data_IF_606281429509
#
_entry.id   IF_606281429509
#
_cell.length_a   1.000
_cell.length_b   1.000
_cell.length_c   1.000
_cell.angle_alpha   90.00
_cell.angle_beta   90.00
_cell.angle_gamma   90.00
#
_symmetry.space_group_name_H-M   'P 1'
#
loop_
_entity.id
_entity.type
_entity.pdbx_description
1 polymer ?
#
# COMPACT_ATOMS: atom_id res chain seq x y z
N UNK A 1 27.62 0.08 0.52
CA UNK A 1 27.47 1.76 0.88
C UNK A 1 28.88 2.05 1.19
N UNK A 2 29.33 3.17 0.64
CA UNK A 2 30.31 3.68 1.40
C UNK A 2 30.81 3.35 2.60
N UNK A 3 31.97 2.95 3.09
CA UNK A 3 32.13 2.76 5.04
C UNK A 3 32.10 4.73 5.12
N UNK A 4 30.81 4.53 6.41
CA UNK A 4 30.82 6.13 6.92
C UNK A 4 31.86 6.19 7.97
N UNK A 5 32.61 5.30 8.88
CA UNK A 5 33.50 5.26 9.53
C UNK A 5 34.50 4.37 9.66
N UNK A 6 35.88 4.00 8.97
CA UNK A 6 37.05 3.30 9.40
C UNK A 6 37.37 2.64 10.64
N UNK A 7 37.31 3.43 11.68
CA UNK A 7 37.55 3.63 13.15
C UNK A 7 36.09 2.89 13.45
N UNK A 8 35.38 2.50 12.89
CA UNK A 8 34.03 1.90 13.61
C UNK A 8 33.95 0.54 13.10
N UNK A 9 34.30 0.41 12.00
CA UNK A 9 33.58 -0.66 10.49
C UNK A 9 34.34 -1.01 10.03
N UNK A 10 35.89 -0.84 10.21
CA UNK A 10 36.77 -1.33 9.65
C UNK A 10 37.66 -0.94 8.42
N UNK A 11 38.48 -1.44 8.10
CA UNK A 11 39.50 -0.94 6.75
C UNK A 11 38.43 -0.69 5.67
N UNK A 12 37.39 -1.53 5.46
CA UNK A 12 36.45 -1.59 4.09
C UNK A 12 36.41 -0.36 3.39
N UNK A 13 36.56 0.09 2.50
CA UNK A 13 35.83 1.40 1.48
C UNK A 13 34.62 1.31 1.56
N UNK A 14 34.02 -0.14 1.42
CA UNK A 14 32.45 -0.34 0.92
C UNK A 14 32.20 -0.78 2.25
N UNK A 15 30.82 -1.37 2.34
CA UNK A 15 30.53 -1.78 3.71
C UNK A 15 28.99 -2.66 3.11
N UNK A 16 28.45 -3.89 3.05
CA UNK A 16 27.24 -4.67 3.22
C UNK A 16 26.84 -4.39 4.32
N UNK A 17 25.23 -3.94 3.60
CA UNK A 17 24.25 -3.92 4.90
C UNK A 17 22.61 -4.68 4.41
N UNK A 18 22.17 -4.87 5.30
CA UNK A 18 20.63 -5.60 4.74
C UNK A 18 19.98 -3.94 4.44
N UNK A 19 19.05 -4.82 3.51
CA UNK A 19 18.15 -3.88 2.63
C UNK A 19 17.20 -2.77 3.66
N UNK A 20 16.59 -3.11 4.64
CA UNK A 20 15.65 -2.98 5.47
C UNK A 20 15.45 -1.44 5.87
N UNK A 21 16.97 -0.92 6.22
CA UNK A 21 17.05 0.38 6.42
C UNK A 21 16.59 1.42 5.09
N UNK A 22 17.16 1.24 4.03
CA UNK A 22 17.57 1.79 2.69
C UNK A 22 16.03 1.30 2.13
N UNK A 23 14.96 0.44 2.37
CA UNK A 23 13.66 0.49 2.14
C UNK A 23 12.65 0.73 3.61
N UNK A 24 13.14 1.26 3.79
CA UNK A 24 12.48 2.28 5.59
C UNK A 24 12.72 3.49 4.45
N UNK A 25 13.88 4.07 4.39
CA UNK A 25 13.59 5.10 3.78
C UNK A 25 12.79 5.34 2.36
N UNK A 26 12.98 4.74 1.46
CA UNK A 26 12.42 4.49 0.39
C UNK A 26 10.64 4.77 0.57
N UNK A 27 10.24 4.01 2.10
CA UNK A 27 8.71 4.50 2.11
C UNK A 27 8.48 5.09 2.56
N UNK A 28 9.46 6.46 3.58
CA UNK A 28 9.25 7.38 3.90
C UNK A 28 8.88 8.45 2.40
N UNK A 29 10.35 8.66 2.06
CA UNK A 29 9.93 8.94 0.47
C UNK A 29 8.99 9.06 -0.32
N UNK A 30 8.57 7.87 -0.81
CA UNK A 30 7.10 7.31 -1.02
C UNK A 30 5.90 7.75 -0.91
N UNK A 31 5.77 8.20 0.25
CA UNK A 31 4.49 8.72 1.41
C UNK A 31 4.65 9.90 1.61
N UNK A 32 5.72 10.73 1.51
CA UNK A 32 5.88 11.98 1.58
C UNK A 32 6.26 12.78 0.34
N UNK A 33 6.04 12.03 -0.32
CA UNK A 33 6.03 12.63 -2.08
C UNK A 33 5.23 14.08 -2.41
N UNK A 34 3.79 13.21 -1.84
CA UNK A 34 2.26 13.66 -2.47
C UNK A 34 1.40 13.39 -1.16
N UNK A 35 0.49 14.29 -1.26
CA UNK A 35 -0.65 13.81 0.16
C UNK A 35 -1.53 12.61 -0.65
N UNK A 36 -1.12 11.71 -1.46
CA UNK A 36 -1.57 10.36 -1.64
C UNK A 36 -0.33 9.40 -1.79
N UNK A 37 0.91 9.56 -1.69
CA UNK A 37 1.99 8.67 -1.69
C UNK A 37 1.71 7.62 -1.07
N UNK A 38 1.09 7.59 0.01
CA UNK A 38 1.17 5.97 0.97
C UNK A 38 0.27 5.21 0.43
N UNK A 39 -0.87 5.60 -0.55
CA UNK A 39 -1.10 4.91 -1.68
C UNK A 39 -0.12 3.88 -2.74
N UNK A 40 0.88 4.70 -3.21
CA UNK A 40 1.97 4.36 -3.70
C UNK A 40 2.27 2.98 -3.74
N UNK A 41 3.18 2.51 -4.88
CA UNK A 41 4.02 1.28 -4.36
C UNK A 41 5.05 1.98 -4.19
N UNK A 42 5.81 1.64 -3.65
CA UNK A 42 7.70 1.72 -2.76
C UNK A 42 8.29 0.92 -3.97
N UNK A 43 8.07 0.81 -5.28
CA UNK A 43 8.54 -0.01 -5.82
C UNK A 43 8.87 0.50 -7.28
N UNK A 44 9.80 -0.15 -7.92
CA UNK A 44 9.81 0.28 -9.45
C UNK A 44 11.14 1.48 -9.65
N UNK A 45 10.96 1.94 -10.86
CA UNK A 45 12.10 2.86 -11.09
C UNK A 45 11.64 4.27 -10.75
N UNK A 46 10.33 4.83 -10.61
CA UNK A 46 10.33 6.06 -10.01
C UNK A 46 10.08 6.26 -8.39
N UNK A 47 9.51 4.78 -8.15
CA UNK A 47 9.50 5.24 -5.96
C UNK A 47 10.54 4.44 -5.29
N UNK A 48 10.69 3.39 -6.60
CA UNK A 48 11.23 2.46 -5.49
C UNK A 48 12.91 2.49 -5.48
N UNK A 49 13.76 3.53 -5.92
CA UNK A 49 15.05 3.90 -5.67
C UNK A 49 16.00 3.79 -4.87
N UNK A 50 16.63 3.17 -4.85
CA UNK A 50 17.58 2.67 -3.67
C UNK A 50 19.06 3.84 -3.61
N UNK A 51 18.58 5.02 -3.22
CA UNK A 51 19.86 5.55 -3.16
C UNK A 51 21.05 5.30 -2.62
N UNK A 52 22.06 5.57 -3.00
CA UNK A 52 23.26 5.80 -2.31
C UNK A 52 23.49 4.51 -2.21
N UNK A 53 23.17 3.26 -2.86
CA UNK A 53 23.18 1.96 -2.88
C UNK A 53 24.36 2.13 -4.01
N UNK A 54 25.38 1.63 -3.73
CA UNK A 54 26.57 0.83 -4.60
C UNK A 54 26.65 -0.02 -5.70
N UNK A 55 25.94 -0.87 -5.30
CA UNK A 55 25.93 -2.31 -5.84
C UNK A 55 25.13 -3.26 -4.90
N UNK A 56 24.36 -4.48 -5.16
CA UNK A 56 24.25 -5.89 -4.55
C UNK A 56 25.46 -6.39 -3.97
N UNK A 57 25.18 -6.96 -3.44
CA UNK A 57 26.29 -8.46 -2.37
C UNK A 57 26.65 -9.49 -3.73
N UNK A 58 25.43 -9.35 -4.36
CA UNK A 58 25.46 -10.73 -5.35
C UNK A 58 25.15 -10.40 -6.81
N UNK A 59 25.49 -10.87 -7.83
CA UNK A 59 24.60 -10.39 -8.95
C UNK A 59 23.65 -11.35 -9.44
N UNK A 60 22.63 -12.22 -8.37
CA UNK A 60 22.06 -13.07 -8.79
C UNK A 60 20.83 -12.30 -8.63
N UNK A 61 20.59 -11.28 -8.27
CA UNK A 61 19.48 -10.48 -8.20
C UNK A 61 18.71 -9.68 -9.91
N UNK A 62 19.98 -9.92 -10.18
CA UNK A 62 19.81 -9.85 -11.39
C UNK A 62 19.40 -10.29 -12.64
N UNK A 63 19.56 -11.57 -12.51
CA UNK A 63 18.85 -13.13 -13.10
C UNK A 63 17.53 -13.21 -12.94
N UNK A 64 16.15 -12.92 -14.02
CA UNK A 64 15.23 -12.42 -13.81
C UNK A 64 14.38 -13.83 -13.57
N UNK A 65 15.26 -14.96 -14.21
CA UNK A 65 14.79 -16.69 -13.89
C UNK A 65 14.56 -16.91 -12.28
N UNK A 66 15.94 -16.18 -11.68
CA UNK A 66 15.59 -16.21 -9.75
C UNK A 66 15.13 -15.45 -9.37
N UNK A 67 14.67 -14.44 -9.62
CA UNK A 67 13.72 -13.27 -9.22
C UNK A 67 12.73 -14.01 -9.38
N UNK A 68 11.80 -14.96 -10.39
CA UNK A 68 10.70 -15.04 -10.88
C UNK A 68 10.26 -16.56 -10.04
N UNK A 69 11.30 -16.88 -9.26
CA UNK A 69 11.17 -18.24 -8.23
C UNK A 69 10.68 -17.37 -7.01
N UNK A 70 11.50 -16.13 -6.77
CA UNK A 70 11.06 -15.22 -4.82
C UNK A 70 9.87 -14.91 -5.18
N UNK A 71 9.46 -14.46 -6.22
CA UNK A 71 8.55 -13.26 -6.50
C UNK A 71 7.05 -14.04 -5.89
N UNK A 72 7.11 -15.25 -6.04
CA UNK A 72 5.54 -15.62 -5.61
C UNK A 72 5.71 -16.40 -4.54
N UNK A 73 6.93 -16.34 -3.77
CA UNK A 73 6.61 -16.61 -2.51
C UNK A 73 6.53 -15.24 -1.69
N UNK A 74 6.43 -14.33 -2.30
CA UNK A 74 6.46 -13.13 -1.50
C UNK A 74 7.47 -12.28 -1.28
N UNK A 75 8.55 -13.00 -1.95
CA UNK A 75 9.91 -12.33 -1.41
C UNK A 75 9.89 -10.88 -2.36
N UNK A 76 10.24 -9.73 -2.11
CA UNK A 76 10.13 -8.20 -3.08
C UNK A 76 11.78 -8.96 -3.74
N UNK A 77 12.19 -8.90 -5.10
CA UNK A 77 13.79 -8.76 -5.35
C UNK A 77 14.08 -7.33 -4.94
N UNK A 78 15.29 -7.15 -5.40
CA UNK A 78 16.05 -5.68 -5.47
C UNK A 78 16.15 -6.13 -6.79
N UNK A 79 16.61 -5.27 -7.89
CA UNK A 79 16.83 -5.33 -9.14
C UNK A 79 17.69 -3.60 -9.05
N UNK A 80 18.74 -4.17 -10.96
CA UNK A 80 19.01 -2.95 -11.46
C UNK A 80 18.50 -2.82 -12.85
N UNK A 81 18.16 -1.59 -13.18
CA UNK A 81 16.77 -1.13 -14.14
C UNK A 81 18.15 0.17 -14.59
N UNK A 82 18.10 0.33 -15.99
CA UNK A 82 18.80 1.39 -16.41
C UNK A 82 19.98 2.02 -15.89
N UNK A 83 20.68 0.93 -15.14
CA UNK A 83 21.69 1.49 -14.37
C UNK A 83 21.40 2.18 -12.50
N UNK A 84 19.82 2.26 -12.57
CA UNK A 84 19.33 3.13 -11.43
C UNK A 84 18.96 1.59 -10.30
N UNK A 85 19.24 1.08 -8.94
CA UNK A 85 18.58 0.16 -7.99
C UNK A 85 17.93 0.48 -7.56
N UNK A 86 17.05 -0.68 -8.00
CA UNK A 86 15.29 -0.42 -7.18
C UNK A 86 14.89 -1.71 -6.61
N UNK A 87 13.49 -1.65 -5.83
CA UNK A 87 13.10 -2.14 -4.95
C UNK A 87 11.83 -2.56 -6.40
N UNK A 88 11.68 -4.10 -6.55
CA UNK A 88 11.24 -4.66 -7.59
C UNK A 88 10.04 -5.32 -7.36
N UNK A 89 8.83 -5.37 -6.60
CA UNK A 89 8.21 -6.31 -5.95
C UNK A 89 7.58 -5.31 -4.51
N UNK A 90 6.03 -5.12 -4.49
CA UNK A 90 5.83 -4.54 -3.89
C UNK A 90 4.25 -5.38 -2.74
N UNK A 91 4.56 -7.25 -2.86
CA UNK A 91 3.28 -7.39 -2.25
C UNK A 91 3.90 -7.48 -0.92
N UNK A 92 3.29 -7.92 -0.05
CA UNK A 92 3.33 -8.00 1.63
C UNK A 92 3.20 -10.03 2.03
N UNK A 93 3.77 -10.32 2.93
CA UNK A 93 3.83 -11.67 3.21
C UNK A 93 3.15 -12.26 3.13
N UNK A 94 1.17 -11.92 3.19
CA UNK A 94 -0.07 -12.59 3.07
C UNK A 94 -0.42 -13.03 1.95
N UNK A 95 -0.24 -14.02 2.00
CA UNK A 95 -0.76 -15.12 0.91
C UNK A 95 -1.85 -15.17 0.59
N UNK A 96 -3.12 -14.83 1.48
CA UNK A 96 -4.58 -14.79 1.03
C UNK A 96 -5.23 -13.40 2.08
N UNK A 97 -5.89 -13.19 1.05
CA UNK A 97 -7.03 -11.83 2.09
C UNK A 97 -6.99 -10.97 1.26
N UNK A 98 -7.40 -9.89 1.93
CA UNK A 98 -7.81 -8.54 1.61
C UNK A 98 -6.19 -7.56 1.54
N UNK A 99 -5.81 -7.03 1.15
CA UNK A 99 -4.60 -6.13 0.89
C UNK A 99 -3.88 -6.88 1.17
N UNK A 100 -3.13 -7.55 -0.14
CA UNK A 100 -2.20 -8.12 -0.80
C UNK A 100 -0.93 -7.47 -0.64
N UNK A 101 -0.97 -6.35 -1.41
CA UNK A 101 0.19 -5.05 -1.49
C UNK A 101 0.79 -4.56 -0.52
N UNK A 102 1.65 -4.23 -0.36
CA UNK A 102 2.52 -2.99 0.87
C UNK A 102 1.55 -1.77 0.07
N UNK A 103 1.26 -1.23 -0.33
CA UNK A 103 0.50 0.10 -0.59
C UNK A 103 -0.65 -0.21 -0.28
N UNK A 104 -1.63 -1.21 -0.79
CA UNK A 104 -3.17 -1.57 -0.05
C UNK A 104 -3.21 -1.58 1.57
N UNK A 105 -1.80 -2.52 1.62
CA UNK A 105 -2.24 -2.84 3.25
C UNK A 105 -1.90 -1.36 4.33
N UNK A 106 -0.87 -0.22 4.10
CA UNK A 106 -0.18 0.44 4.47
C UNK A 106 -1.29 1.68 4.36
N UNK A 107 -1.94 1.96 2.85
CA UNK A 107 -3.14 2.70 2.90
C UNK A 107 -4.17 2.38 3.78
N UNK A 108 -4.70 1.13 3.83
CA UNK A 108 -5.89 0.99 4.89
C UNK A 108 -5.17 1.04 6.42
N UNK A 109 -4.33 0.59 6.91
CA UNK A 109 -3.66 1.08 8.26
C UNK A 109 -3.58 2.59 8.55
N UNK A 110 -3.60 3.52 7.82
CA UNK A 110 -3.38 5.11 7.60
C UNK A 110 -4.82 5.19 7.59
N UNK A 111 -5.63 4.83 7.08
CA UNK A 111 -7.15 5.41 7.10
C UNK A 111 -7.20 4.74 8.54
N UNK A 112 -7.45 3.26 8.78
CA UNK A 112 -8.01 3.20 9.83
C UNK A 112 -7.29 4.08 11.11
N UNK A 113 -6.26 4.08 11.43
CA UNK A 113 -5.36 5.06 12.43
C UNK A 113 -5.84 6.48 12.81
N UNK A 114 -6.02 6.96 11.17
CA UNK A 114 -7.12 8.45 11.11
C UNK A 114 -8.13 8.15 11.52
N UNK A 115 -9.16 7.63 11.19
CA UNK A 115 -10.59 7.39 11.58
C UNK A 115 -10.62 7.52 13.14
N UNK A 116 -9.66 5.74 13.84
CA UNK A 116 -9.78 5.84 15.31
C UNK A 116 -9.27 7.37 15.95
N UNK A 117 -8.48 8.22 15.42
CA UNK A 117 -7.91 9.09 16.02
C UNK A 117 -9.09 10.41 15.95
N UNK A 118 -9.63 10.60 14.50
CA UNK A 118 -10.85 11.31 14.03
C UNK A 118 -12.23 10.77 15.04
N UNK A 119 -12.06 9.98 15.80
CA UNK A 119 -13.85 9.83 16.00
C UNK A 119 -13.35 9.82 17.93
N UNK A 120 -12.58 10.40 18.32
CA UNK A 120 -12.21 10.01 19.75
C UNK A 120 -13.21 11.27 20.30
N UNK A 121 -13.86 12.59 19.71
CA UNK A 121 -15.01 13.14 20.33
C UNK A 121 -15.88 12.80 20.47
N UNK A 122 -16.23 11.18 19.91
CA UNK A 122 -17.87 10.60 20.02
C UNK A 122 -17.15 9.89 21.63
N UNK A 123 -15.91 9.39 22.38
CA UNK A 123 -16.22 8.64 23.53
C UNK A 123 -16.33 9.69 24.36
N UNK A 124 -17.31 8.27 25.85
CA UNK A 124 -18.20 9.34 26.70
C UNK A 124 -19.31 10.48 26.36
N UNK A 125 -19.40 10.55 25.16
CA UNK A 125 -20.80 11.00 24.64
C UNK A 125 -22.00 9.54 24.70
N UNK A 126 -23.15 10.68 24.57
CA UNK A 126 -24.35 9.47 25.02
C UNK A 126 -24.30 9.52 23.26
N UNK A 127 -25.04 7.78 23.21
CA UNK A 127 -24.98 7.43 21.83
C UNK A 127 -26.29 7.55 21.68
N UNK A 128 -26.59 8.58 21.03
CA UNK A 128 -27.75 8.84 20.39
C UNK A 128 -27.90 9.41 18.24
N UNK A 129 -29.09 8.73 18.20
CA UNK A 129 -29.00 8.81 16.27
C UNK A 129 -28.08 10.33 15.68
N UNK A 130 -28.06 11.76 16.39
CA UNK A 130 -27.01 12.32 16.32
C UNK A 130 -25.74 12.52 16.43
N UNK A 131 -25.41 11.50 17.46
CA UNK A 131 -23.80 11.47 17.39
C UNK A 131 -24.01 10.43 16.26
N UNK A 132 -24.46 9.45 15.76
CA UNK A 132 -24.22 8.65 15.29
C UNK A 132 -23.93 8.79 13.51
N UNK A 133 -24.85 10.01 13.22
CA UNK A 133 -24.52 10.96 11.83
C UNK A 133 -23.89 11.43 12.33
N UNK A 134 -23.10 12.17 13.16
CA UNK A 134 -22.25 13.01 12.95
C UNK A 134 -20.65 12.53 12.94
N UNK A 135 -20.80 10.82 13.29
CA UNK A 135 -19.63 10.63 13.16
C UNK A 135 -19.39 9.85 12.01
N UNK A 136 -20.85 9.24 11.62
CA UNK A 136 -20.75 8.70 9.71
C UNK A 136 -20.69 9.75 8.89
N UNK A 137 -20.44 10.91 9.12
CA UNK A 137 -20.30 12.35 7.99
C UNK A 137 -18.84 12.68 8.47
N UNK A 138 -18.65 12.72 9.74
CA UNK A 138 -16.94 12.53 9.86
C UNK A 138 -15.87 12.08 8.80
N UNK A 139 -16.11 10.02 9.06
CA UNK A 139 -16.22 9.50 8.39
C UNK A 139 -15.91 9.71 6.89
N UNK A 140 -17.20 9.48 6.42
CA UNK A 140 -17.41 9.97 4.94
C UNK A 140 -16.87 11.67 4.27
N UNK A 141 -16.65 12.24 5.40
CA UNK A 141 -16.23 13.43 4.32
C UNK A 141 -14.53 13.50 4.43
N UNK A 142 -13.70 12.40 5.20
CA UNK A 142 -12.59 12.08 5.59
C UNK A 142 -12.49 11.06 4.18
N UNK A 143 -12.63 10.41 3.82
CA UNK A 143 -12.48 8.98 2.61
C UNK A 143 -12.95 9.75 1.93
N UNK A 144 -13.83 10.86 1.58
CA UNK A 144 -13.92 11.67 0.15
C UNK A 144 -12.45 12.44 -0.26
N UNK A 145 -11.64 12.82 0.97
CA UNK A 145 -10.32 13.31 0.73
C UNK A 145 -9.48 12.29 0.26
N UNK A 146 -9.59 10.99 1.08
CA UNK A 146 -8.52 10.27 0.60
C UNK A 146 -8.89 9.90 -0.93
N UNK A 147 -9.92 9.60 -1.73
CA UNK A 147 -10.44 9.60 -2.64
C UNK A 147 -9.84 10.38 -3.76
N UNK A 148 -9.94 11.67 -3.30
CA UNK A 148 -9.35 12.63 -4.08
C UNK A 148 -7.67 12.60 -3.96
N UNK A 149 -6.83 11.87 -3.35
CA UNK A 149 -5.64 11.83 -3.30
C UNK A 149 -5.22 10.25 -3.94
N UNK A 150 -6.31 9.67 -4.44
CA UNK A 150 -5.98 8.51 -4.97
C UNK A 150 -6.19 7.14 -4.26
N UNK A 151 -6.65 6.88 -2.91
CA UNK A 151 -6.48 5.87 -2.23
C UNK A 151 -7.47 4.69 -2.64
N UNK A 152 -8.65 5.06 -3.60
CA UNK A 152 -9.40 4.31 -4.24
C UNK A 152 -9.37 4.15 -5.78
N UNK A 153 -9.85 2.82 -6.33
CA UNK A 153 -9.46 2.37 -7.55
C UNK A 153 -10.69 3.37 -8.00
N UNK A 154 -11.75 3.98 -7.93
CA UNK A 154 -12.83 4.65 -8.50
C UNK A 154 -12.85 6.05 -8.00
N UNK A 155 -13.35 7.23 -8.61
CA UNK A 155 -13.74 8.38 -7.96
C UNK A 155 -14.85 8.93 -7.82
N UNK A 156 -15.71 7.66 -8.20
CA UNK A 156 -17.21 7.79 -7.31
C UNK A 156 -17.24 7.14 -5.96
N UNK A 157 -17.57 8.00 -5.08
CA UNK A 157 -17.75 7.81 -3.95
C UNK A 157 -18.92 6.21 -3.19
N UNK A 158 -19.89 6.21 -4.46
CA UNK A 158 -20.43 4.67 -3.97
C UNK A 158 -20.10 3.47 -4.61
N UNK A 159 -18.74 3.40 -5.22
CA UNK A 159 -18.36 2.45 -5.47
C UNK A 159 -16.83 2.27 -4.79
N UNK A 160 -16.36 3.18 -4.18
CA UNK A 160 -14.98 3.09 -3.83
C UNK A 160 -15.17 3.00 -2.32
N UNK A 161 -16.12 3.59 -1.46
CA UNK A 161 -16.10 3.19 -0.37
C UNK A 161 -17.81 2.95 0.54
N UNK A 162 -18.16 2.72 1.64
CA UNK A 162 -19.19 2.29 2.60
C UNK A 162 -19.17 2.71 3.68
N UNK A 163 -19.69 3.46 4.60
CA UNK A 163 -19.75 3.89 5.85
C UNK A 163 -21.48 3.54 6.55
N UNK A 164 -21.48 2.68 7.43
CA UNK A 164 -22.47 2.60 7.98
C UNK A 164 -22.58 2.34 9.52
N UNK A 165 -23.52 3.03 10.30
CA UNK A 165 -23.44 3.24 11.70
C UNK A 165 -24.78 3.38 12.33
N UNK A 166 -25.71 2.23 11.48
CA UNK A 166 -27.19 2.69 11.40
C UNK A 166 -27.56 1.73 13.04
N UNK A 167 -29.05 2.06 12.81
CA UNK A 167 -29.47 1.05 14.11
C UNK A 167 -29.25 -0.30 14.32
N UNK A 168 -29.44 -1.17 12.61
CA UNK A 168 -29.17 -2.54 12.97
C UNK A 168 -27.91 -3.05 13.93
N UNK A 169 -26.52 -1.43 13.55
CA UNK A 169 -25.56 -2.03 14.03
C UNK A 169 -25.47 -1.68 15.98
N UNK A 170 -26.31 -0.98 15.75
CA UNK A 170 -26.81 -0.27 17.38
C UNK A 170 -27.67 -0.32 18.00
N UNK A 171 -28.16 -2.10 18.08
CA UNK A 171 -29.23 -2.00 19.00
C UNK A 171 -29.41 -1.37 20.73
N UNK A 172 -30.34 -1.76 20.98
CA UNK A 172 -30.50 -1.41 22.71
C UNK A 172 -29.26 -1.74 23.43
N UNK A 173 -29.09 -3.23 23.06
CA UNK A 173 -28.41 -4.02 23.81
C UNK A 173 -27.10 -3.40 23.79
N UNK A 174 -26.17 -2.92 22.81
CA UNK A 174 -24.88 -2.86 22.41
C UNK A 174 -24.86 -0.85 22.93
N UNK A 175 -25.95 -0.35 22.71
CA UNK A 175 -26.20 1.22 23.67
C UNK A 175 -25.82 1.33 25.27
N UNK A 176 -26.98 0.38 25.99
CA UNK A 176 -26.23 0.09 27.04
C UNK A 176 -25.96 -0.98 27.44
N UNK A 177 -24.22 -2.03 26.60
CA UNK A 177 -23.32 -1.73 26.67
C UNK A 177 -21.88 -0.80 26.52
N UNK A 178 -22.51 0.53 26.33
CA UNK A 178 -21.44 1.62 26.06
C UNK A 178 -20.98 1.56 24.93
N UNK A 179 -21.39 0.91 23.70
CA UNK A 179 -20.76 0.49 22.26
C UNK A 179 -21.37 1.03 21.51
N UNK A 180 -20.35 1.97 20.45
CA UNK A 180 -20.92 2.44 19.42
C UNK A 180 -20.53 1.40 18.28
N UNK A 181 -21.33 1.03 17.63
CA UNK A 181 -20.55 0.23 16.27
C UNK A 181 -20.61 0.83 14.92
N UNK A 182 -19.38 0.41 14.20
CA UNK A 182 -19.59 0.89 12.77
C UNK A 182 -18.89 0.13 11.87
N UNK A 183 -19.43 0.09 10.49
CA UNK A 183 -18.57 -0.54 9.55
C UNK A 183 -18.04 0.32 8.35
N UNK A 184 -17.06 0.06 7.84
CA UNK A 184 -16.36 1.09 6.66
C UNK A 184 -15.80 -0.04 5.76
N UNK A 185 -16.06 0.09 4.33
CA UNK A 185 -15.59 -0.58 3.65
C UNK A 185 -15.10 0.09 2.68
N UNK A 186 -13.90 -0.31 2.16
CA UNK A 186 -12.95 0.68 0.80
C UNK A 186 -12.73 -0.17 -0.15
N UNK A 187 -12.31 0.27 -1.34
CA UNK A 187 -11.93 -0.36 -2.21
C UNK A 187 -10.45 -0.11 -3.26
N UNK A 188 -9.53 -0.04 -2.55
CA UNK A 188 -8.36 0.53 -2.71
C UNK A 188 -7.54 -0.14 -4.10
N UNK A 189 -6.66 0.37 -4.14
CA UNK A 189 -6.30 0.78 -5.80
C UNK A 189 -5.01 -0.49 -5.65
N UNK A 190 -4.94 -1.50 -6.26
CA UNK A 190 -3.74 -2.40 -6.96
C UNK A 190 -2.83 -1.71 -7.88
N UNK A 191 -1.85 -1.75 -7.24
CA UNK A 191 -0.78 -1.50 -8.27
C UNK A 191 -0.44 -2.69 -9.66
N UNK A 192 0.29 -2.21 -11.30
CA UNK A 192 -0.14 -3.29 -12.04
C UNK A 192 1.45 -3.71 -11.68
N UNK A 193 1.44 -5.51 -11.42
CA UNK A 193 2.60 -5.96 -11.20
C UNK A 193 3.12 -6.51 -12.29
N UNK A 194 2.94 -6.61 -13.34
CA UNK A 194 2.46 -7.25 -15.07
C UNK A 194 2.41 -6.38 -16.18
N UNK A 195 3.11 -6.13 -16.85
CA UNK A 195 2.90 -6.09 -18.32
C UNK A 195 2.90 -6.86 -19.08
N UNK A 196 1.82 -7.47 -19.31
CA UNK A 196 1.82 -8.25 -20.49
C UNK A 196 0.96 -7.95 -21.97
N UNK A 197 2.02 -7.87 -23.04
CA UNK A 197 1.30 -7.50 -24.18
C UNK A 197 1.94 -8.25 -25.44
N UNK A 198 0.37 -8.90 -25.54
CA UNK A 198 0.35 -9.45 -27.24
C UNK A 198 0.79 -8.88 -28.20
N UNK A 199 1.20 -9.97 -29.31
CA UNK A 199 1.74 -9.19 -30.54
C UNK A 199 0.68 -10.53 -31.68
N UNK A 200 0.35 -10.24 -32.29
CA UNK A 200 -0.30 -11.19 -33.42
C UNK A 200 -0.59 -10.11 -34.52
N UNK A 201 -0.19 -11.26 -35.92
CA UNK A 201 -0.28 -10.54 -37.08
C UNK A 201 -1.84 -10.69 -37.49
N UNK A 202 -2.38 -11.86 -36.96
CA UNK A 202 -4.21 -11.78 -37.54
C UNK A 202 -4.66 -11.64 -36.37
N UNK A 203 -5.56 -10.24 -36.52
CA UNK A 203 -6.06 -9.25 -36.32
C UNK A 203 -7.14 -9.81 -35.37
N UNK A 204 -7.87 -10.74 -36.33
CA UNK A 204 -9.18 -12.02 -35.70
C UNK A 204 -8.83 -12.44 -34.98
N UNK A 205 -7.28 -13.38 -34.53
CA UNK A 205 -7.09 -14.32 -33.64
C UNK A 205 -6.68 -13.54 -32.08
N UNK A 206 -6.96 -12.12 -31.95
CA UNK A 206 -6.87 -11.84 -31.19
C UNK A 206 -8.15 -11.41 -30.39
N UNK A 207 -9.33 -11.67 -31.53
CA UNK A 207 -10.53 -10.35 -30.73
C UNK A 207 -11.81 -11.94 -30.63
N UNK A 208 -10.98 -13.10 -31.04
CA UNK A 208 -11.57 -14.50 -30.95
C UNK A 208 -11.54 -15.06 -29.44
N UNK A 209 -10.19 -14.53 -28.65
CA UNK A 209 -9.96 -14.88 -27.36
C UNK A 209 -10.49 -13.65 -26.41
N UNK A 210 -10.95 -13.03 -26.87
CA UNK A 210 -11.43 -11.76 -26.19
C UNK A 210 -13.13 -11.89 -26.02
N UNK A 211 -13.65 -13.24 -27.07
CA UNK A 211 -15.29 -13.25 -26.53
C UNK A 211 -15.51 -14.53 -25.59
N UNK A 212 -14.10 -15.39 -25.15
CA UNK A 212 -14.78 -16.17 -24.57
C UNK A 212 -14.29 -15.96 -22.83
#
# INVERSE_FOLDING_TARGET
MLNPSKAVFGSAEQLVVAPSGILAGVYVRTDGATPGGIYEAPAGIEKGQLLGVLGFETNEVLDEAKRDLVYPKHINPLTADGGLRVADGSRNLKRNGNFPSIPERRGAIFIEQSVKKGLTFAKHKNNTQLLRQSVARTVQTFLISQMKNGAFRTRDPKTAFFVDFGDALNPPSEVFAGRLNGRVGIATNKPTEFVVIKFSQDTRALEAELAQ
#
